data_IF_595470540473
#
_entry.id   IF_595470540473
#
_cell.length_a   1.000
_cell.length_b   1.000
_cell.length_c   1.000
_cell.angle_alpha   90.00
_cell.angle_beta   90.00
_cell.angle_gamma   90.00
#
_symmetry.space_group_name_H-M   'P 1'
#
loop_
_entity.id
_entity.type
_entity.pdbx_description
1 polymer ?
#
# COMPACT_ATOMS: atom_id res chain seq x y z
N UNK A 1 1.18 -15.94 -24.54
CA UNK A 1 1.71 -15.17 -24.30
C UNK A 1 1.19 -13.64 -23.29
N UNK A 2 0.91 -13.60 -22.48
CA UNK A 2 0.01 -11.90 -22.20
C UNK A 2 0.76 -10.90 -23.32
N UNK A 3 -0.20 -10.13 -23.36
CA UNK A 3 0.49 -8.20 -23.57
C UNK A 3 1.72 -7.97 -22.62
N UNK A 4 1.33 -8.14 -21.01
CA UNK A 4 2.29 -7.96 -19.90
C UNK A 4 3.67 -8.56 -20.66
N UNK A 5 3.85 -9.98 -20.62
CA UNK A 5 4.72 -10.45 -21.07
C UNK A 5 5.38 -10.07 -21.81
N UNK A 6 4.94 -10.01 -23.22
CA UNK A 6 5.68 -9.02 -24.22
C UNK A 6 6.41 -7.73 -23.86
N UNK A 7 6.15 -7.37 -22.99
CA UNK A 7 6.80 -6.19 -22.43
C UNK A 7 7.82 -6.74 -21.43
N UNK A 8 7.98 -7.63 -20.93
CA UNK A 8 8.75 -8.02 -19.80
C UNK A 8 9.05 -8.23 -18.33
N UNK A 9 6.92 -8.28 -18.30
CA UNK A 9 7.04 -8.78 -17.28
C UNK A 9 6.30 -9.80 -16.98
N UNK A 10 6.47 -10.75 -15.91
CA UNK A 10 6.07 -11.83 -15.48
C UNK A 10 4.96 -12.29 -14.64
N UNK A 11 4.03 -12.93 -15.08
CA UNK A 11 2.86 -13.30 -14.55
C UNK A 11 2.93 -14.26 -13.67
N UNK A 12 2.17 -14.05 -12.89
CA UNK A 12 1.91 -15.51 -11.86
C UNK A 12 0.25 -15.31 -11.28
N UNK A 13 -0.10 -16.61 -11.97
CA UNK A 13 -1.13 -17.13 -11.34
C UNK A 13 -1.02 -17.09 -9.80
N UNK A 14 -1.85 -16.75 -9.23
CA UNK A 14 -2.60 -17.02 -7.62
C UNK A 14 -3.15 -17.29 -7.43
N UNK A 15 -3.29 -19.21 -7.06
CA UNK A 15 -4.41 -19.78 -7.11
C UNK A 15 -4.74 -20.00 -5.69
N UNK A 16 -6.19 -19.35 -5.77
CA UNK A 16 -6.55 -19.14 -4.34
C UNK A 16 -7.35 -20.35 -3.68
N UNK A 17 -6.90 -21.24 -4.28
CA UNK A 17 -7.33 -22.47 -3.70
C UNK A 17 -6.44 -23.39 -2.96
N UNK A 18 -5.38 -22.58 -2.70
CA UNK A 18 -4.18 -23.25 -2.09
C UNK A 18 -4.00 -22.28 -0.58
N UNK A 19 -5.14 -21.64 -0.61
CA UNK A 19 -4.94 -21.02 0.40
C UNK A 19 -6.13 -21.00 1.98
N UNK A 20 -5.78 -22.21 1.75
CA UNK A 20 -7.05 -22.71 3.03
C UNK A 20 -8.53 -23.00 2.45
N UNK A 21 -9.17 -24.08 3.25
CA UNK A 21 -10.52 -24.75 2.73
C UNK A 21 -11.79 -23.88 3.92
N UNK A 22 -10.64 -22.88 4.63
CA UNK A 22 -11.83 -22.59 5.52
C UNK A 22 -12.61 -21.17 4.86
N UNK A 23 -13.88 -21.72 4.95
CA UNK A 23 -14.70 -20.69 3.75
C UNK A 23 -15.13 -19.62 4.69
N UNK A 24 -14.33 -19.21 5.39
CA UNK A 24 -14.84 -17.97 6.31
C UNK A 24 -13.41 -17.19 5.84
N UNK A 25 -12.70 -16.97 5.80
CA UNK A 25 -11.96 -16.47 4.58
C UNK A 25 -11.73 -15.87 3.52
N UNK A 26 -12.75 -14.73 3.37
CA UNK A 26 -12.93 -14.07 2.52
C UNK A 26 -11.68 -13.37 1.68
N UNK A 27 -10.98 -13.81 0.63
CA UNK A 27 -9.94 -13.30 -0.12
C UNK A 27 -8.97 -13.33 0.83
N UNK A 28 -7.72 -13.43 0.55
CA UNK A 28 -6.34 -13.09 1.14
C UNK A 28 -5.59 -11.97 0.50
N UNK A 29 -5.35 -11.70 1.75
CA UNK A 29 -4.82 -10.10 1.90
C UNK A 29 -3.90 -9.67 0.38
N UNK A 30 -3.63 -8.61 0.02
CA UNK A 30 -2.84 -7.99 -0.31
C UNK A 30 -1.37 -8.86 -0.38
N UNK A 31 -0.84 -8.47 1.13
CA UNK A 31 0.16 -9.33 1.70
C UNK A 31 0.62 -10.62 1.51
N UNK A 32 -0.01 -11.88 1.48
CA UNK A 32 -0.31 -13.04 1.36
C UNK A 32 0.17 -12.98 -0.38
N UNK A 33 -0.29 -12.72 -1.26
CA UNK A 33 -0.70 -12.98 -2.52
C UNK A 33 0.80 -12.37 -3.06
N UNK A 34 1.16 -11.14 -2.47
CA UNK A 34 2.72 -10.57 -2.71
C UNK A 34 3.69 -11.44 -2.39
N UNK A 35 3.75 -12.03 -1.11
CA UNK A 35 4.32 -13.04 -0.40
C UNK A 35 4.51 -14.31 -1.35
N UNK A 36 3.40 -14.72 -1.80
CA UNK A 36 3.42 -15.92 -2.72
C UNK A 36 4.40 -15.83 -3.85
N UNK A 37 3.59 -14.51 -4.51
CA UNK A 37 4.35 -14.42 -5.74
C UNK A 37 5.97 -14.32 -5.79
N UNK A 38 6.39 -13.72 -4.81
CA UNK A 38 7.53 -13.21 -4.54
C UNK A 38 8.24 -14.47 -4.25
N UNK A 39 7.95 -15.13 -3.26
CA UNK A 39 8.32 -16.87 -2.94
C UNK A 39 8.39 -17.37 -4.60
N UNK A 40 7.86 -17.55 -5.48
CA UNK A 40 7.90 -18.09 -6.23
C UNK A 40 8.96 -17.69 -7.03
N UNK A 41 9.21 -16.08 -7.33
CA UNK A 41 10.32 -15.80 -8.66
C UNK A 41 11.83 -15.55 -7.60
N UNK A 42 11.49 -15.34 -6.43
CA UNK A 42 13.12 -14.96 -5.80
C UNK A 42 13.28 -15.93 -4.53
N UNK A 43 13.52 -17.51 -5.19
CA UNK A 43 13.68 -17.94 -4.04
C UNK A 43 14.79 -18.13 -3.25
N UNK A 44 15.67 -17.01 -3.75
CA UNK A 44 17.20 -17.17 -3.28
C UNK A 44 17.39 -15.60 -2.22
N UNK A 45 15.98 -15.13 -2.25
CA UNK A 45 16.19 -14.08 -1.56
C UNK A 45 17.05 -12.66 -2.00
N UNK A 46 17.11 -12.50 -2.94
CA UNK A 46 18.28 -11.95 -3.78
C UNK A 46 17.65 -10.02 -4.03
N UNK A 47 16.39 -10.38 -3.26
CA UNK A 47 15.99 -8.30 -3.11
C UNK A 47 14.96 -8.98 -2.04
N UNK A 48 15.90 -7.43 -1.02
CA UNK A 48 15.52 -7.49 0.03
C UNK A 48 14.24 -6.00 0.41
N UNK A 49 14.03 -5.74 -0.66
CA UNK A 49 12.66 -5.01 -0.85
C UNK A 49 11.62 -5.30 -2.01
N UNK A 50 10.94 -5.37 -1.47
CA UNK A 50 9.51 -5.31 -2.58
C UNK A 50 7.99 -4.38 -2.49
N UNK A 51 8.09 -4.05 -3.64
CA UNK A 51 6.72 -3.19 -3.96
C UNK A 51 6.14 -3.47 -4.44
N UNK A 52 4.39 -3.09 -3.59
CA UNK A 52 3.17 -3.28 -4.24
C UNK A 52 2.96 -2.63 -4.91
N UNK A 53 2.58 -2.03 -6.47
CA UNK A 53 1.87 -1.59 -6.91
C UNK A 53 0.64 -1.93 -7.68
N UNK A 54 -0.42 -1.44 -6.95
CA UNK A 54 -1.82 -1.59 -7.66
C UNK A 54 -1.93 -1.00 -9.24
N UNK A 55 -2.92 -1.98 -9.76
CA UNK A 55 -3.22 -1.71 -11.51
C UNK A 55 -3.92 -0.88 -11.54
N UNK A 56 -4.72 -0.33 -10.81
CA UNK A 56 -5.62 0.78 -10.95
C UNK A 56 -5.39 2.38 -10.92
N UNK A 57 -3.59 2.34 -10.83
CA UNK A 57 -3.02 3.99 -10.94
C UNK A 57 -2.09 4.27 -11.63
N UNK A 58 -2.82 4.35 -12.70
CA UNK A 58 -1.88 4.80 -14.12
C UNK A 58 -1.21 5.90 -14.30
N UNK A 59 -1.25 6.67 -13.06
CA UNK A 59 -0.65 8.02 -12.76
C UNK A 59 0.83 8.30 -12.27
N UNK A 60 1.52 6.91 -11.93
CA UNK A 60 2.04 6.52 -10.59
C UNK A 60 3.59 6.98 -11.57
N UNK A 61 4.33 7.83 -11.02
CA UNK A 61 5.37 8.28 -11.24
C UNK A 61 6.32 7.79 -10.62
N UNK A 62 7.61 7.85 -11.07
CA UNK A 62 9.07 7.11 -11.03
C UNK A 62 9.24 7.25 -9.86
N UNK A 63 9.50 8.81 -9.01
CA UNK A 63 9.74 9.27 -8.01
C UNK A 63 8.78 8.83 -6.74
N UNK A 64 7.54 8.45 -6.97
CA UNK A 64 6.40 7.68 -5.61
C UNK A 64 7.69 6.15 -4.90
N UNK A 65 8.22 5.52 -6.20
CA UNK A 65 9.08 4.26 -5.34
C UNK A 65 10.57 5.30 -4.44
N UNK A 66 10.88 6.17 -4.99
CA UNK A 66 11.99 7.35 -4.45
C UNK A 66 11.65 7.28 -3.60
N UNK A 67 10.27 8.19 -2.96
CA UNK A 67 9.95 8.63 -1.42
C UNK A 67 9.56 7.25 -0.45
N UNK A 68 9.12 5.52 -1.30
CA UNK A 68 9.06 4.93 -0.46
C UNK A 68 10.42 4.20 -0.07
N UNK A 69 11.36 4.02 -0.84
CA UNK A 69 12.53 3.46 -0.59
C UNK A 69 13.39 4.52 0.74
N UNK A 70 13.27 6.01 0.32
CA UNK A 70 13.31 6.73 1.79
C UNK A 70 12.93 6.88 2.98
N UNK A 71 11.45 6.08 3.20
CA UNK A 71 10.87 6.02 4.21
C UNK A 71 11.50 4.89 4.75
N UNK A 72 12.14 3.37 3.70
CA UNK A 72 12.61 2.21 3.92
C UNK A 72 13.93 2.49 4.49
N UNK A 73 14.57 3.87 4.24
CA UNK A 73 15.85 4.20 4.80
C UNK A 73 16.57 4.15 6.03
N UNK A 74 15.85 3.83 7.15
CA UNK A 74 15.62 3.47 8.66
C UNK A 74 15.68 1.89 8.42
N UNK A 75 16.79 1.39 9.21
CA UNK A 75 16.96 -0.69 9.26
C UNK A 75 15.51 -0.90 10.25
N UNK A 76 14.97 -0.23 10.79
CA UNK A 76 14.21 -0.77 11.79
C UNK A 76 12.71 -0.28 11.38
N UNK A 77 12.42 0.19 9.92
CA UNK A 77 11.60 0.38 9.02
C UNK A 77 11.47 -0.77 8.54
N UNK A 78 10.03 -1.79 8.55
CA UNK A 78 9.49 -2.90 7.91
C UNK A 78 8.78 -2.63 6.58
N UNK A 79 8.17 -1.58 6.53
CA UNK A 79 6.99 -1.38 5.62
C UNK A 79 7.18 -0.14 5.38
N UNK A 80 6.53 0.36 4.45
CA UNK A 80 6.59 2.05 4.04
C UNK A 80 5.25 2.14 3.03
N UNK A 81 4.78 3.21 3.13
CA UNK A 81 3.35 3.36 2.21
C UNK A 81 3.49 4.97 2.12
N UNK A 82 2.73 5.59 1.23
CA UNK A 82 2.41 6.72 1.19
C UNK A 82 0.68 7.45 1.69
N UNK A 83 1.02 8.99 2.46
CA UNK A 83 -0.54 9.32 2.20
C UNK A 83 -0.37 10.37 1.89
N UNK A 84 -1.59 10.77 1.08
CA UNK A 84 -1.88 12.43 0.12
C UNK A 84 -3.08 13.05 1.01
N UNK A 85 -3.46 14.24 0.69
CA UNK A 85 -4.37 15.16 1.41
C UNK A 85 -5.97 14.32 0.87
N UNK A 86 -6.58 14.65 1.89
CA UNK A 86 -8.08 14.67 1.39
C UNK A 86 -8.93 15.43 0.93
N UNK A 87 -9.39 15.18 0.02
CA UNK A 87 -10.25 16.11 -0.19
C UNK A 87 -11.82 16.34 0.64
N UNK A 88 -12.71 17.46 0.86
CA UNK A 88 -13.57 17.16 1.88
C UNK A 88 -14.69 16.35 1.62
N UNK A 89 -14.81 15.68 -0.01
CA UNK A 89 -15.91 14.56 0.10
C UNK A 89 -15.30 13.57 0.54
N UNK A 90 -13.93 12.79 0.59
CA UNK A 90 -13.13 11.56 0.34
C UNK A 90 -12.68 11.62 2.22
N UNK A 91 -13.01 12.60 2.58
CA UNK A 91 -13.13 12.53 4.39
C UNK A 91 -14.66 11.89 4.88
N UNK A 92 -15.66 12.20 4.89
CA UNK A 92 -16.78 11.48 4.62
C UNK A 92 -17.10 10.19 3.96
N UNK A 93 -16.30 9.49 2.81
CA UNK A 93 -16.39 8.34 2.16
C UNK A 93 -16.05 7.43 3.18
N UNK A 94 -16.46 6.72 3.29
CA UNK A 94 -15.75 5.06 4.02
C UNK A 94 -15.52 4.22 3.08
N UNK A 95 -15.51 4.43 1.52
CA UNK A 95 -14.62 3.70 0.91
C UNK A 95 -13.14 4.10 0.49
N UNK A 96 -13.18 5.50 0.94
CA UNK A 96 -11.65 5.98 1.45
C UNK A 96 -10.82 5.34 2.87
N UNK A 97 -10.06 4.99 2.15
CA UNK A 97 -8.75 4.79 4.01
C UNK A 97 -8.62 5.49 4.07
N UNK A 98 -8.20 6.03 5.58
CA UNK A 98 -7.80 7.35 6.13
C UNK A 98 -6.71 6.49 7.01
N UNK A 99 -5.64 7.43 6.91
CA UNK A 99 -4.28 7.14 7.90
C UNK A 99 -3.71 8.37 8.78
N UNK A 100 -3.83 8.08 10.52
CA UNK A 100 -3.37 8.85 11.53
C UNK A 100 -1.43 8.75 11.48
N UNK A 101 -1.09 10.20 10.65
CA UNK A 101 0.73 9.96 10.98
C UNK A 101 1.06 10.66 12.13
N UNK A 102 1.71 10.29 12.56
CA UNK A 102 2.87 10.98 13.68
C UNK A 102 4.16 11.49 12.66
N UNK A 103 4.30 12.49 12.22
CA UNK A 103 4.92 13.29 11.63
C UNK A 103 6.63 13.80 12.48
N UNK A 104 7.85 13.23 11.79
CA UNK A 104 9.11 13.34 12.17
C UNK A 104 9.70 14.27 11.29
N UNK A 105 9.72 15.86 11.56
CA UNK A 105 10.14 16.67 11.29
C UNK A 105 11.60 17.03 10.81
N UNK A 106 11.95 16.07 11.20
CA UNK A 106 13.70 15.75 10.65
C UNK A 106 13.85 15.10 9.20
N UNK A 107 13.01 14.05 8.66
CA UNK A 107 12.85 13.56 7.66
C UNK A 107 11.88 13.87 6.69
N UNK A 108 12.91 14.89 5.48
CA UNK A 108 12.52 15.51 4.34
C UNK A 108 13.18 14.55 3.64
N UNK A 109 11.88 13.93 2.60
CA UNK A 109 12.33 13.99 1.44
C UNK A 109 12.69 14.38 0.18
N UNK A 110 13.90 14.87 -0.45
CA UNK A 110 14.19 15.09 -1.53
C UNK A 110 14.48 14.25 -2.59
N UNK A 111 14.18 14.60 -3.49
CA UNK A 111 13.96 16.36 -3.94
C UNK A 111 11.64 16.55 -4.21
N UNK A 112 11.35 15.80 -3.53
CA UNK A 112 9.79 16.42 -3.28
C UNK A 112 9.89 17.41 -2.70
N UNK A 113 9.35 18.63 -2.94
CA UNK A 113 9.40 20.27 -2.30
C UNK A 113 7.50 19.11 -1.50
N UNK A 114 8.07 19.48 -0.38
CA UNK A 114 6.98 18.87 0.90
C UNK A 114 6.50 18.43 1.07
N UNK A 115 7.38 17.27 0.27
CA UNK A 115 7.48 15.71 1.32
C UNK A 115 8.10 15.67 2.52
N UNK A 116 7.58 14.87 3.48
CA UNK A 116 7.95 14.23 4.57
C UNK A 116 7.88 13.36 4.66
N UNK A 117 8.65 12.46 5.80
CA UNK A 117 8.47 11.28 6.10
C UNK A 117 7.91 11.07 7.74
N UNK A 118 6.77 10.30 8.35
CA UNK A 118 6.52 10.20 9.56
C UNK A 118 5.96 8.29 10.26
N UNK A 119 5.62 8.46 11.17
CA UNK A 119 5.41 6.97 11.29
C UNK A 119 3.42 6.57 11.52
N UNK A 120 2.74 5.70 10.01
CA UNK A 120 2.02 5.52 10.57
C UNK A 120 1.06 5.11 12.09
N UNK A 121 -0.01 5.71 12.74
CA UNK A 121 -0.62 5.49 13.84
C UNK A 121 -1.73 4.37 13.99
N UNK A 122 -2.52 4.93 13.11
CA UNK A 122 -4.05 4.05 12.70
C UNK A 122 -4.44 4.55 11.56
N UNK A 123 -4.93 3.67 10.96
CA UNK A 123 -5.99 3.36 9.91
C UNK A 123 -7.14 3.22 10.43
N UNK A 124 -8.27 4.11 9.01
CA UNK A 124 -9.40 3.93 9.65
C UNK A 124 -10.39 3.90 8.10
N UNK A 125 -11.63 3.80 7.90
CA UNK A 125 -12.49 4.35 6.97
C UNK A 125 -13.52 4.97 7.24
N UNK A 126 -13.81 4.93 8.71
CA UNK A 126 -14.87 5.87 9.51
C UNK A 126 -13.86 7.11 9.97
N UNK A 127 -14.04 8.43 9.49
CA UNK A 127 -13.27 9.33 10.32
C UNK A 127 -13.96 9.42 11.93
N UNK A 128 -14.77 9.31 11.92
CA UNK A 128 -15.44 9.47 13.17
C UNK A 128 -15.01 8.57 14.20
N UNK A 129 -14.16 7.84 13.69
CA UNK A 129 -12.90 6.53 14.90
C UNK A 129 -11.80 7.19 15.25
N UNK A 130 -11.56 7.98 14.75
CA UNK A 130 -10.21 9.04 14.98
C UNK A 130 -10.67 10.00 15.83
N UNK A 131 -9.34 10.39 17.17
CA UNK A 131 -9.25 10.86 17.87
C UNK A 131 -9.11 13.01 17.53
N UNK A 132 -8.90 12.66 16.04
CA UNK A 132 -8.20 13.77 15.40
C UNK A 132 -8.78 14.53 14.21
N UNK A 133 -8.85 15.72 13.72
CA UNK A 133 -8.91 15.62 12.48
C UNK A 133 -7.66 16.10 11.49
N UNK A 134 -6.77 15.96 11.97
CA UNK A 134 -5.28 15.42 11.18
C UNK A 134 -4.98 14.24 10.61
N UNK A 135 -5.98 13.96 9.81
CA UNK A 135 -5.68 12.70 8.95
C UNK A 135 -5.78 12.98 7.72
N UNK A 136 -5.38 11.66 6.92
CA UNK A 136 -4.78 11.98 5.19
C UNK A 136 -5.45 10.60 4.90
N UNK A 137 -5.33 10.59 3.43
CA UNK A 137 -5.89 9.33 2.54
C UNK A 137 -4.37 8.52 2.37
N UNK A 138 -4.46 7.15 3.05
CA UNK A 138 -4.30 6.43 2.69
C UNK A 138 -3.82 5.96 0.84
N UNK A 139 -2.62 6.29 0.54
CA UNK A 139 -2.42 5.46 -0.45
C UNK A 139 -1.74 3.95 -1.08
N UNK A 140 -2.88 2.98 -1.87
CA UNK A 140 -2.40 1.56 -1.62
C UNK A 140 -1.20 1.63 -1.98
N UNK A 141 0.18 2.18 -2.35
CA UNK A 141 1.03 1.14 -2.61
C UNK A 141 2.14 1.02 -0.85
N UNK A 142 2.44 -0.31 -1.15
CA UNK A 142 2.90 -0.89 -0.14
C UNK A 142 4.15 -0.43 -0.74
N UNK A 143 5.71 -0.92 0.14
CA UNK A 143 7.01 -1.10 0.35
C UNK A 143 7.28 -2.13 1.45
N UNK A 144 7.41 -3.48 1.39
CA UNK A 144 7.69 -4.28 2.53
C UNK A 144 9.12 -4.60 2.19
N UNK A 145 10.13 -4.65 3.44
CA UNK A 145 11.32 -5.77 3.51
C UNK A 145 10.85 -7.34 3.76
N UNK A 146 11.20 -8.09 3.15
CA UNK A 146 11.15 -9.32 3.34
C UNK A 146 10.93 -10.14 4.40
N UNK A 147 11.85 -10.07 5.29
CA UNK A 147 11.70 -10.64 6.59
C UNK A 147 10.52 -10.12 7.33
N UNK A 148 9.95 -8.29 7.48
CA UNK A 148 8.89 -8.01 7.93
C UNK A 148 7.58 -8.70 6.72
N UNK A 149 7.70 -8.74 5.69
CA UNK A 149 6.47 -9.86 4.75
C UNK A 149 6.21 -10.70 5.05
N UNK A 150 7.38 -11.81 5.64
CA UNK A 150 7.31 -12.79 5.82
C UNK A 150 6.74 -12.89 7.50
N UNK A 151 6.83 -12.24 8.54
CA UNK A 151 6.77 -12.58 9.68
C UNK A 151 4.99 -12.35 9.57
N UNK A 152 4.36 -10.99 8.87
CA UNK A 152 2.71 -10.93 8.70
C UNK A 152 1.73 -11.52 8.08
N UNK A 153 2.41 -12.66 7.32
CA UNK A 153 1.80 -13.71 6.65
C UNK A 153 1.92 -14.66 7.23
N UNK A 154 2.27 -14.80 8.62
CA UNK A 154 2.34 -15.88 9.70
C UNK A 154 1.36 -15.50 10.51
N UNK A 155 0.90 -13.86 10.64
CA UNK A 155 -0.02 -13.87 11.50
C UNK A 155 -1.45 -14.04 11.06
N UNK A 156 -2.31 -14.17 12.06
CA UNK A 156 -3.64 -14.76 11.68
C UNK A 156 -4.56 -13.29 11.55
N UNK A 157 -5.24 -13.15 10.10
CA UNK A 157 -5.83 -11.44 10.09
C UNK A 157 -6.60 -11.55 11.17
N UNK A 158 -6.90 -10.23 11.30
CA UNK A 158 -7.81 -9.80 12.55
C UNK A 158 -9.06 -9.23 11.93
N UNK A 159 -10.74 -8.76 12.75
CA UNK A 159 -11.53 -8.75 12.44
C UNK A 159 -11.05 -6.98 11.92
N UNK A 160 -10.56 -6.37 12.44
CA UNK A 160 -10.39 -4.88 12.32
C UNK A 160 -9.60 -5.01 10.90
N UNK A 161 -8.62 -5.94 10.32
CA UNK A 161 -7.98 -5.98 9.29
C UNK A 161 -9.15 -5.93 7.99
N UNK A 162 -10.24 -7.04 8.47
CA UNK A 162 -11.28 -7.18 7.30
C UNK A 162 -12.83 -5.93 7.17
N UNK A 163 -12.67 -5.44 8.41
CA UNK A 163 -13.11 -3.98 8.43
C UNK A 163 -12.78 -2.86 7.79
N UNK A 164 -11.58 -2.84 7.99
CA UNK A 164 -10.63 -1.38 7.46
C UNK A 164 -9.93 -2.03 5.70
N UNK A 165 -10.44 -3.30 5.52
CA UNK A 165 -9.60 -3.89 4.11
C UNK A 165 -8.60 -3.11 4.00
N UNK A 166 -7.36 -3.38 4.65
CA UNK A 166 -6.08 -3.31 4.46
C UNK A 166 -5.40 -4.32 5.41
N UNK A 167 -3.99 -5.22 5.25
CA UNK A 167 -3.52 -6.04 5.52
C UNK A 167 -2.31 -4.93 6.46
N UNK A 168 -2.26 -4.04 6.70
CA UNK A 168 -1.59 -2.34 7.33
C UNK A 168 -1.95 -2.65 8.34
N UNK A 169 -3.45 -3.10 8.54
CA UNK A 169 -4.08 -2.87 10.14
C UNK A 169 -3.14 -4.18 11.00
N UNK A 170 -2.64 -5.06 10.73
CA UNK A 170 -2.92 -6.59 10.93
C UNK A 170 -1.43 -6.02 11.58
N UNK A 171 -0.50 -5.44 10.39
CA UNK A 171 0.88 -4.93 10.88
C UNK A 171 0.75 -4.11 12.03
N UNK A 172 0.28 -3.12 12.14
CA UNK A 172 0.07 -2.24 13.44
C UNK A 172 -0.53 -2.61 14.58
N UNK A 173 -1.83 -3.60 14.13
CA UNK A 173 -1.94 -4.39 15.49
C UNK A 173 -0.71 -5.07 16.58
N UNK A 174 0.39 -5.76 15.28
CA UNK A 174 1.23 -6.76 15.56
C UNK A 174 2.48 -5.95 16.27
N UNK A 175 1.73 -4.48 16.67
CA UNK A 175 3.48 -3.68 16.38
C UNK A 175 4.52 -2.94 15.52
N UNK A 176 4.08 -3.52 14.94
CA UNK A 176 5.55 -3.45 13.30
C UNK A 176 5.26 -1.89 12.92
N UNK A 177 6.47 -1.18 13.07
CA UNK A 177 6.91 0.11 12.05
C UNK A 177 6.24 0.26 10.90
N UNK A 178 5.44 1.12 10.51
CA UNK A 178 5.67 1.48 9.21
C UNK A 178 5.21 3.17 8.99
N UNK A 179 6.27 3.07 8.01
CA UNK A 179 6.74 4.70 8.01
C UNK A 179 6.21 5.24 7.02
N UNK A 180 5.48 6.24 6.97
CA UNK A 180 4.77 6.49 5.71
C UNK A 180 5.62 8.26 5.16
N UNK A 181 5.56 8.23 3.92
CA UNK A 181 5.75 9.69 3.14
C UNK A 181 4.58 10.18 2.64
N UNK A 182 4.69 11.52 3.02
CA UNK A 182 3.36 12.43 2.46
C UNK A 182 3.50 12.63 1.27
N UNK A 183 2.94 12.78 0.05
CA UNK A 183 2.73 13.11 -1.13
C UNK A 183 1.73 14.57 -1.51
N UNK A 184 2.22 15.11 -2.43
CA UNK A 184 1.18 16.50 -2.38
C UNK A 184 -0.03 15.87 -3.22
N UNK A 185 0.65 15.34 -4.63
CA UNK A 185 -0.87 14.88 -5.47
C UNK A 185 -1.70 14.47 -5.08
N UNK A 186 -2.94 14.75 -5.09
CA UNK A 186 -3.78 13.96 -5.24
C UNK A 186 -4.22 12.31 -6.17
N UNK A 187 -3.56 11.69 -6.02
CA UNK A 187 -3.75 10.47 -6.42
C UNK A 187 -5.12 9.58 -6.86
N UNK A 188 -5.54 9.79 -7.91
CA UNK A 188 -6.84 8.92 -7.73
C UNK A 188 -6.39 7.50 -8.48
N UNK A 189 -7.20 6.67 -7.63
CA UNK A 189 -7.48 5.15 -7.78
C UNK A 189 -8.51 5.02 -8.55
N UNK A 190 -8.62 4.26 -9.77
CA UNK A 190 -9.43 4.04 -10.98
C UNK A 190 -10.18 3.17 -10.44
N UNK A 191 -12.15 3.27 -10.21
CA UNK A 191 -12.63 2.41 -9.53
C UNK A 191 -13.58 2.07 -10.59
N UNK A 192 -13.87 2.65 -11.54
CA UNK A 192 -14.36 2.02 -12.86
C UNK A 192 -14.29 1.93 -14.41
N UNK A 193 -14.31 0.86 -15.02
CA UNK A 193 -14.12 1.37 -16.41
C UNK A 193 -14.00 2.71 -17.26
N UNK A 194 -14.94 3.19 -16.73
CA UNK A 194 -15.77 4.72 -17.41
C UNK A 194 -14.05 5.44 -17.24
N UNK A 195 -13.78 5.48 -15.74
CA UNK A 195 -12.73 6.14 -15.66
C UNK A 195 -11.23 5.50 -15.83
N UNK A 196 -11.27 4.27 -16.12
CA UNK A 196 -9.81 3.87 -16.73
C UNK A 196 -9.94 4.83 -18.42
N UNK A 197 -10.78 3.85 -19.17
CA UNK A 197 -11.15 4.86 -20.40
C UNK A 197 -10.66 6.32 -20.69
N UNK A 198 -11.26 7.47 -19.43
CA UNK A 198 -11.18 8.81 -19.11
C UNK A 198 -9.22 8.40 -18.98
N UNK A 199 -8.80 8.05 -18.10
CA UNK A 199 -7.28 8.17 -17.90
C UNK A 199 -6.70 7.76 -19.24
N UNK A 200 -7.49 6.46 -19.94
CA UNK A 200 -6.28 6.34 -21.44
C UNK A 200 -6.30 7.35 -21.67
N UNK A 201 -7.09 8.27 -22.19
CA UNK A 201 -7.10 9.04 -23.25
C UNK A 201 -6.08 10.09 -22.98
N UNK A 202 -6.08 10.49 -21.30
CA UNK A 202 -5.54 11.63 -21.60
C UNK A 202 -3.86 11.12 -21.58
N UNK A 203 -3.45 9.62 -21.08
CA UNK A 203 -2.32 9.64 -21.36
C UNK A 203 -1.93 9.31 -22.73
N UNK A 204 -2.96 9.26 -23.71
CA UNK A 204 -2.26 8.71 -25.35
C UNK A 204 -1.97 10.59 -25.68
N UNK A 205 -3.08 11.72 -25.49
CA UNK A 205 -2.72 12.72 -25.83
C UNK A 205 -1.65 13.57 -25.40
#
# INVERSE_FOLDING_TARGET
MTELEGNGAYTVKTDMSEFGKDHNYRSKSGAERIAATVNKFDRYYTHDIVVAVPDDMPELKPYYMQALMYALSDSDVGIATMVSPLTDEERYDNEVVKAKVDWNSDRIVYPLEGSRVGTLKDIRRNIDDFDTDDVYKLVPIHAWRRGPLDKLIELPPSDREFEEGTDLVRALDAGMRIDVTFVTDNMKVLISPEELDEAAYEIEG
#
